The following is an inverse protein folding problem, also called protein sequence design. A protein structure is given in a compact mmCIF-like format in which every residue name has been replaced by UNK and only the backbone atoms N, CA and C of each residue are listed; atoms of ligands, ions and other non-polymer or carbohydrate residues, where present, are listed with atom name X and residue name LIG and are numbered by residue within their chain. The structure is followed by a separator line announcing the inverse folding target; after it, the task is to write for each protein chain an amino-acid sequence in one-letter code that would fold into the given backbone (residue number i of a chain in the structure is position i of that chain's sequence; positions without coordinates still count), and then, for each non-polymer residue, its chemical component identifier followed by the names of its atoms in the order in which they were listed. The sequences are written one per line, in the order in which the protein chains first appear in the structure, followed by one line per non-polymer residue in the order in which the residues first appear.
data_IF_440326279879
#
_entry.id   IF_440326279879
#
_cell.length_a   1.000
_cell.length_b   1.000
_cell.length_c   1.000
_cell.angle_alpha   90.00
_cell.angle_beta   90.00
_cell.angle_gamma   90.00
#
_symmetry.space_group_name_H-M   'P 1'
#
loop_
_entity.id
_entity.type
_entity.pdbx_description
1 polymer ?
#
# COMPACT_ATOMS: atom_id res chain seq x y z
N UNK A 1 -22.80 34.29 29.07
CA UNK A 1 -21.38 34.34 28.92
C UNK A 1 -20.90 32.82 28.69
N UNK A 2 -20.86 32.51 27.06
CA UNK A 2 -20.18 31.12 26.72
C UNK A 2 -18.49 31.41 26.80
N UNK A 3 -17.85 30.71 27.34
CA UNK A 3 -15.92 30.41 27.58
C UNK A 3 -16.28 29.77 26.38
N UNK A 4 -14.98 30.72 25.25
CA UNK A 4 -14.48 29.86 23.72
C UNK A 4 -12.94 28.92 23.73
N UNK A 5 -13.62 27.93 23.72
CA UNK A 5 -11.90 27.05 23.81
C UNK A 5 -11.32 27.11 21.81
N UNK A 6 -10.02 27.63 22.06
CA UNK A 6 -9.12 27.79 20.56
C UNK A 6 -7.93 27.06 21.30
N UNK A 7 -7.29 26.35 20.79
CA UNK A 7 -5.65 25.43 21.23
C UNK A 7 -5.41 25.54 19.90
N UNK A 8 -3.73 26.10 19.85
CA UNK A 8 -3.26 25.98 18.25
C UNK A 8 -1.56 24.75 18.71
N UNK A 9 -1.90 24.09 18.41
CA UNK A 9 -0.94 23.29 18.51
C UNK A 9 0.25 23.12 17.63
N UNK A 10 1.27 23.31 17.59
CA UNK A 10 2.27 23.38 16.54
C UNK A 10 3.01 21.39 16.53
N UNK A 11 3.34 21.15 15.42
CA UNK A 11 3.34 19.67 15.48
C UNK A 11 4.65 19.85 14.84
N UNK A 12 5.22 20.44 13.83
CA UNK A 12 6.89 20.57 13.10
C UNK A 12 6.56 21.99 12.87
N UNK A 13 7.83 22.80 12.64
CA UNK A 13 7.88 23.34 11.79
C UNK A 13 7.34 23.42 10.76
N UNK A 14 6.32 24.50 10.31
CA UNK A 14 5.34 24.24 9.29
C UNK A 14 4.16 23.86 9.52
N UNK A 15 4.18 23.19 10.57
CA UNK A 15 2.85 22.28 10.44
C UNK A 15 2.31 22.64 11.85
N UNK A 16 1.09 23.22 11.96
CA UNK A 16 0.02 23.67 12.59
C UNK A 16 -1.32 23.29 12.86
N UNK A 17 -1.46 22.69 13.70
CA UNK A 17 -3.42 22.03 14.19
C UNK A 17 -3.97 23.22 15.12
N UNK A 18 -5.09 23.78 14.70
CA UNK A 18 -6.06 24.83 15.07
C UNK A 18 -7.03 23.39 15.74
N UNK A 19 -7.56 23.71 16.95
CA UNK A 19 -8.51 22.95 17.61
C UNK A 19 -9.64 23.95 17.93
N UNK A 20 -10.59 23.83 17.98
CA UNK A 20 -11.94 25.16 18.20
C UNK A 20 -13.21 24.75 18.50
N UNK A 21 -14.22 24.83 19.17
CA UNK A 21 -15.50 24.36 19.37
C UNK A 21 -16.15 24.57 17.67
N UNK A 22 -15.44 25.13 16.76
CA UNK A 22 -16.19 25.11 15.38
C UNK A 22 -15.68 23.98 14.47
N UNK A 23 -14.48 22.82 15.17
CA UNK A 23 -13.80 21.71 14.81
C UNK A 23 -12.13 22.20 14.69
N UNK A 24 -11.86 21.02 14.13
CA UNK A 24 -10.73 20.64 13.77
C UNK A 24 -9.94 21.14 12.26
N UNK A 25 -8.96 21.83 12.10
CA UNK A 25 -8.40 22.37 11.01
C UNK A 25 -6.41 22.40 11.22
N UNK A 26 -6.35 22.09 10.11
CA UNK A 26 -4.92 21.64 9.91
C UNK A 26 -4.11 22.79 8.99
N UNK A 27 -3.08 23.42 9.14
CA UNK A 27 -2.14 24.33 8.52
C UNK A 27 -0.74 24.15 8.18
N UNK A 28 -0.47 23.79 6.86
CA UNK A 28 0.82 23.58 6.41
C UNK A 28 1.25 24.87 5.54
N UNK A 29 2.91 25.07 5.96
CA UNK A 29 3.65 26.08 5.20
C UNK A 29 4.00 26.98 5.75
N UNK A 30 4.85 28.29 4.77
CA UNK A 30 5.62 28.97 5.98
C UNK A 30 4.91 30.45 5.53
N UNK A 31 5.31 30.84 6.48
CA UNK A 31 4.32 32.75 6.43
C UNK A 31 5.11 33.21 4.74
N UNK A 32 3.87 33.52 3.84
CA UNK A 32 3.89 33.84 2.63
C UNK A 32 3.56 33.00 1.63
N UNK A 33 3.44 31.58 2.22
CA UNK A 33 3.02 30.52 1.20
C UNK A 33 2.45 29.03 2.17
N UNK A 34 0.92 29.35 2.06
CA UNK A 34 0.41 28.44 3.08
C UNK A 34 -0.71 28.03 2.85
N UNK A 35 -0.57 26.20 3.15
CA UNK A 35 -2.38 26.07 3.12
C UNK A 35 -3.30 25.19 4.31
N UNK A 36 -4.25 25.72 4.40
CA UNK A 36 -4.91 25.68 5.50
C UNK A 36 -6.79 24.75 5.24
N UNK A 37 -6.76 23.56 5.82
CA UNK A 37 -7.64 22.48 5.60
C UNK A 37 -8.59 23.07 7.00
N UNK A 38 -9.60 23.40 6.47
CA UNK A 38 -10.84 22.95 8.05
C UNK A 38 -12.51 23.09 7.46
N UNK A 39 -12.96 23.27 8.24
CA UNK A 39 -14.58 22.58 8.07
C UNK A 39 -15.38 23.22 7.03
N UNK A 40 -15.27 24.78 6.50
CA UNK A 40 -15.55 24.88 5.42
C UNK A 40 -14.79 25.02 4.30
N UNK A 41 -13.14 24.77 3.96
CA UNK A 41 -12.89 25.32 2.92
C UNK A 41 -11.28 24.18 3.02
N UNK A 42 -10.69 23.83 2.18
CA UNK A 42 -9.23 23.87 1.71
C UNK A 42 -8.78 25.44 1.11
N UNK A 43 -8.09 26.08 1.85
CA UNK A 43 -7.66 27.49 1.13
C UNK A 43 -6.23 26.84 0.88
N UNK A 44 -6.01 28.35 -0.26
CA UNK A 44 -4.06 28.29 -0.21
C UNK A 44 -4.55 29.78 -0.19
N UNK A 45 -2.87 29.91 0.66
CA UNK A 45 -2.75 31.77 0.97
C UNK A 45 -1.28 31.72 0.58
N UNK A 46 -1.06 32.86 -0.39
CA UNK A 46 -0.06 32.85 -1.07
C UNK A 46 0.04 35.29 -0.94
N UNK A 47 1.20 35.42 -0.31
CA UNK A 47 1.40 36.78 -0.09
C UNK A 47 3.08 36.99 0.36
N UNK A 48 3.24 38.41 0.13
CA UNK A 48 4.59 38.56 0.48
C UNK A 48 4.43 38.99 2.03
N UNK A 49 5.89 38.47 2.46
CA UNK A 49 5.71 37.83 4.21
C UNK A 49 6.20 39.43 4.57
N UNK A 50 5.38 39.82 5.58
CA UNK A 50 5.95 41.34 6.61
C UNK A 50 5.35 42.87 5.86
N UNK A 51 4.43 42.31 4.19
CA UNK A 51 4.21 43.07 3.99
C UNK A 51 2.47 43.64 4.41
N UNK A 52 1.85 42.43 4.97
CA UNK A 52 0.62 42.57 5.45
C UNK A 52 -0.27 42.53 4.32
N UNK A 53 0.46 42.21 2.80
CA UNK A 53 -0.69 42.03 1.52
C UNK A 53 -0.95 40.43 1.64
N UNK A 54 -2.02 39.17 1.52
CA UNK A 54 -1.96 38.12 1.22
C UNK A 54 -2.97 38.32 0.37
N UNK A 55 -3.56 37.06 -0.55
CA UNK A 55 -4.24 36.47 -1.06
C UNK A 55 -4.90 34.88 -0.64
N UNK A 56 -5.92 34.70 -0.58
CA UNK A 56 -6.79 33.63 -0.26
C UNK A 56 -7.70 32.91 -1.26
N UNK A 57 -7.55 32.15 -1.77
CA UNK A 57 -7.72 31.30 -2.74
C UNK A 57 -8.65 30.07 -1.70
N UNK A 58 -9.89 30.15 -2.19
CA UNK A 58 -10.54 28.64 -2.11
C UNK A 58 -10.44 27.88 -2.96
N UNK A 59 -9.38 26.58 -2.66
CA UNK A 59 -9.27 25.45 -3.55
C UNK A 59 -10.42 24.80 -3.48
N UNK A 60 -10.96 23.88 -2.54
CA UNK A 60 -11.99 23.25 -2.85
C UNK A 60 -13.67 23.24 -1.46
N UNK A 61 -14.34 23.40 -1.49
CA UNK A 61 -15.39 23.33 -0.20
C UNK A 61 -16.16 21.58 -0.13
N UNK A 62 -16.49 21.76 0.95
CA UNK A 62 -17.25 19.91 1.41
C UNK A 62 -18.16 19.86 0.59
N UNK A 63 -18.88 20.44 -0.09
CA UNK A 63 -19.64 20.55 -1.11
C UNK A 63 -19.45 19.48 -2.78
N UNK A 64 -18.35 20.90 -2.79
CA UNK A 64 -17.85 20.16 -3.95
C UNK A 64 -17.39 18.73 -4.25
N UNK A 65 -16.52 17.90 -3.08
CA UNK A 65 -16.75 16.65 -3.28
C UNK A 65 -17.87 15.63 -2.85
N UNK A 66 -18.86 16.53 -1.94
CA UNK A 66 -20.41 15.59 -2.12
C UNK A 66 -20.98 15.68 -3.51
N UNK A 67 -20.52 16.52 -4.80
CA UNK A 67 -21.59 16.92 -5.87
C UNK A 67 -20.16 15.57 -6.64
N UNK A 68 -19.29 15.19 -6.50
CA UNK A 68 -18.42 14.67 -6.81
C UNK A 68 -18.85 12.60 -6.70
N UNK A 69 -19.54 12.76 -5.69
CA UNK A 69 -19.78 11.51 -5.09
C UNK A 69 -21.46 11.58 -6.02
N UNK A 70 -22.11 12.29 -6.04
CA UNK A 70 -23.37 11.73 -7.02
C UNK A 70 -23.59 12.22 -8.48
N UNK A 71 -22.33 12.31 -9.15
CA UNK A 71 -22.13 12.31 -10.58
C UNK A 71 -21.77 11.07 -11.38
N UNK A 72 -22.45 10.02 -10.68
CA UNK A 72 -21.98 9.06 -11.44
C UNK A 72 -23.31 7.57 -11.92
N UNK A 73 -24.12 8.72 -12.12
CA UNK A 73 -25.43 8.51 -12.61
C UNK A 73 -26.34 8.94 -13.64
N UNK A 74 -26.18 8.73 -14.59
CA UNK A 74 -26.84 9.42 -15.61
C UNK A 74 -26.01 10.10 -16.64
N UNK A 75 -26.15 9.87 -18.06
CA UNK A 75 -25.06 9.71 -19.45
C UNK A 75 -26.19 10.69 -20.14
N UNK A 76 -25.23 11.07 -21.25
CA UNK A 76 -25.55 11.52 -22.69
C UNK A 76 -25.34 13.18 -22.85
N UNK A 77 -24.56 13.42 -23.97
CA UNK A 77 -24.11 14.01 -24.57
C UNK A 77 -25.04 15.77 -24.96
N UNK A 78 -23.60 16.69 -24.87
CA UNK A 78 -23.15 17.46 -25.96
C UNK A 78 -22.11 18.08 -26.08
N UNK A 79 -21.77 17.79 -26.96
CA UNK A 79 -20.45 18.74 -27.57
C UNK A 79 -20.29 20.18 -27.43
N UNK A 80 -18.53 20.06 -26.95
CA UNK A 80 -17.90 20.76 -27.15
C UNK A 80 -16.74 21.29 -25.94
N UNK A 81 -15.97 20.23 -26.01
CA UNK A 81 -13.88 20.69 -25.76
C UNK A 81 -13.61 19.48 -25.92
N UNK A 82 -12.73 19.07 -26.63
CA UNK A 82 -11.25 18.21 -26.96
C UNK A 82 -10.55 18.62 -26.23
N UNK A 83 -10.00 17.62 -24.94
CA UNK A 83 -9.11 17.78 -24.02
C UNK A 83 -8.34 16.13 -24.08
N UNK A 84 -7.90 15.88 -24.34
CA UNK A 84 -7.49 14.20 -24.33
C UNK A 84 -7.83 13.73 -22.80
N UNK A 85 -8.97 12.97 -23.03
CA UNK A 85 -9.24 11.92 -22.05
C UNK A 85 -8.57 10.13 -21.81
N UNK A 86 -6.37 10.93 -21.64
CA UNK A 86 -6.92 9.50 -20.95
C UNK A 86 -7.24 8.67 -20.38
N UNK A 87 -7.19 7.44 -21.11
CA UNK A 87 -8.33 6.04 -20.42
C UNK A 87 -7.77 5.98 -19.13
N UNK A 88 -9.29 6.69 -18.01
CA UNK A 88 -9.00 5.84 -16.78
C UNK A 88 -8.87 4.49 -16.85
N UNK A 89 -7.49 3.89 -17.17
CA UNK A 89 -7.41 2.07 -17.00
C UNK A 89 -8.07 1.92 -15.83
N UNK A 90 -8.80 1.56 -15.72
CA UNK A 90 -9.24 0.72 -14.34
C UNK A 90 -8.38 -0.68 -14.13
N UNK A 91 -7.41 -0.13 -13.11
CA UNK A 91 -6.55 -1.27 -13.00
C UNK A 91 -6.09 -2.20 -11.84
N UNK A 92 -7.02 -3.52 -13.15
CA UNK A 92 -7.41 -4.81 -12.51
C UNK A 92 -7.04 -4.88 -11.20
N UNK A 93 -7.20 -5.77 -9.97
CA UNK A 93 -6.85 -6.12 -9.01
C UNK A 93 -5.83 -7.73 -9.16
N UNK A 94 -4.54 -7.62 -9.15
CA UNK A 94 -3.76 -8.36 -9.09
C UNK A 94 -3.86 -8.97 -7.62
N UNK A 95 -3.98 -10.42 -8.04
CA UNK A 95 -3.67 -11.41 -6.88
C UNK A 95 -3.05 -12.74 -7.02
N UNK A 96 -2.28 -13.03 -6.26
CA UNK A 96 -1.34 -14.69 -6.57
C UNK A 96 -1.93 -15.19 -5.75
N UNK A 97 -1.96 -16.51 -6.66
CA UNK A 97 -2.56 -18.05 -5.98
C UNK A 97 -1.26 -18.87 -5.87
N UNK A 98 -1.16 -19.26 -4.31
CA UNK A 98 -0.40 -20.17 -4.29
C UNK A 98 -0.50 -21.64 -3.84
N UNK A 99 0.02 -23.01 -4.73
CA UNK A 99 -0.53 -23.95 -5.10
C UNK A 99 0.38 -25.12 -4.05
N UNK A 100 0.21 -26.24 -3.57
CA UNK A 100 0.98 -27.42 -3.61
C UNK A 100 -0.03 -28.10 -3.34
N UNK A 101 0.01 -29.40 -4.43
CA UNK A 101 -1.10 -30.43 -4.40
C UNK A 101 -2.78 -29.75 -4.36
N UNK A 102 -3.27 -30.32 -3.72
CA UNK A 102 -4.46 -29.86 -4.60
C UNK A 102 -4.91 -28.67 -3.17
N UNK A 103 -3.98 -27.95 -2.05
CA UNK A 103 -4.55 -27.21 -1.36
C UNK A 103 -3.81 -25.42 -2.06
N UNK A 104 -4.75 -25.12 -2.05
CA UNK A 104 -4.49 -23.57 -2.50
C UNK A 104 -4.52 -22.64 -1.78
N UNK A 105 -3.91 -21.27 -1.84
CA UNK A 105 -3.93 -20.38 -0.64
C UNK A 105 -3.87 -19.22 -1.65
N UNK A 106 -4.40 -18.02 -1.38
CA UNK A 106 -5.05 -16.67 -2.35
C UNK A 106 -3.96 -15.60 -1.09
N UNK A 107 -3.32 -14.93 -2.05
CA UNK A 107 -2.63 -13.59 -1.59
C UNK A 107 -2.82 -12.61 -2.12
N UNK A 108 -3.44 -11.56 -1.54
CA UNK A 108 -3.95 -10.04 -1.95
C UNK A 108 -2.52 -8.85 -1.48
N UNK A 109 -2.35 -9.04 -0.32
CA UNK A 109 -1.51 -8.19 -0.07
C UNK A 109 0.17 -8.53 0.36
N UNK A 110 1.01 -7.77 0.62
CA UNK A 110 2.47 -8.23 1.28
C UNK A 110 2.39 -9.27 2.49
N UNK A 111 3.18 -10.41 1.83
CA UNK A 111 3.42 -11.34 3.20
C UNK A 111 4.42 -12.13 3.08
N UNK A 112 5.00 -11.95 4.42
CA UNK A 112 6.13 -13.42 4.56
C UNK A 112 5.41 -14.43 5.00
N UNK A 113 6.08 -15.31 3.94
CA UNK A 113 5.92 -16.78 4.23
C UNK A 113 6.91 -17.64 4.67
N UNK A 114 6.53 -18.19 5.82
CA UNK A 114 7.61 -18.92 6.46
C UNK A 114 6.52 -20.57 6.88
N UNK A 115 6.82 -21.55 7.83
CA UNK A 115 6.68 -22.32 8.47
C UNK A 115 5.38 -22.35 9.01
N UNK A 116 4.91 -21.01 9.74
CA UNK A 116 3.81 -20.82 10.39
C UNK A 116 2.63 -20.92 9.39
N UNK A 117 2.88 -20.01 8.36
CA UNK A 117 1.87 -19.98 7.37
C UNK A 117 2.00 -21.31 6.08
N UNK A 118 2.98 -22.08 5.79
CA UNK A 118 3.10 -23.28 5.72
C UNK A 118 1.75 -24.38 6.29
N UNK A 119 2.01 -24.32 7.60
CA UNK A 119 1.24 -25.40 8.46
C UNK A 119 -0.21 -24.90 8.27
N UNK A 120 -0.22 -23.40 7.88
CA UNK A 120 -1.82 -23.09 8.19
C UNK A 120 -2.22 -23.74 7.00
N UNK A 121 -1.39 -23.48 5.62
CA UNK A 121 -2.18 -23.72 4.43
C UNK A 121 -1.98 -25.13 3.50
N UNK A 122 -0.59 -26.13 4.24
CA UNK A 122 -0.02 -27.30 3.51
C UNK A 122 -0.02 -27.85 4.30
N UNK A 123 0.47 -29.16 3.67
CA UNK A 123 0.87 -30.71 4.73
C UNK A 123 2.00 -31.04 4.51
N UNK A 124 2.94 -30.38 3.92
CA UNK A 124 4.62 -30.71 4.25
C UNK A 124 5.36 -29.10 4.16
N UNK A 125 5.66 -28.89 5.30
CA UNK A 125 6.52 -27.85 5.82
C UNK A 125 7.87 -27.89 6.44
N UNK A 126 7.99 -29.21 6.46
CA UNK A 126 9.47 -29.69 7.44
C UNK A 126 10.68 -28.81 7.31
N UNK A 127 11.00 -28.77 5.76
CA UNK A 127 11.73 -28.43 5.16
C UNK A 127 12.27 -26.20 5.04
N UNK A 128 10.81 -25.90 5.53
CA UNK A 128 10.70 -24.27 5.49
C UNK A 128 11.56 -24.03 6.64
N UNK A 129 11.25 -22.93 6.71
CA UNK A 129 12.16 -22.07 7.58
C UNK A 129 11.09 -21.30 8.23
N UNK A 130 10.96 -20.54 9.43
CA UNK A 130 10.59 -19.91 10.26
C UNK A 130 10.27 -18.43 9.48
N UNK A 131 11.01 -18.39 8.48
CA UNK A 131 10.47 -17.16 7.34
C UNK A 131 11.18 -17.22 5.95
N UNK A 132 11.22 -17.78 5.26
CA UNK A 132 11.55 -18.19 3.57
C UNK A 132 11.72 -17.51 2.86
N UNK A 133 10.59 -16.58 2.55
CA UNK A 133 10.40 -15.87 1.29
C UNK A 133 9.25 -14.56 1.14
N UNK A 134 9.56 -13.67 0.71
CA UNK A 134 7.73 -12.45 1.10
C UNK A 134 8.18 -11.84 -0.29
N UNK A 135 6.53 -12.25 -0.26
CA UNK A 135 5.58 -11.86 -1.71
C UNK A 135 5.43 -10.53 -1.15
N UNK A 136 5.93 -9.14 -2.51
CA UNK A 136 5.51 -7.79 -2.16
C UNK A 136 4.85 -7.72 -3.51
N UNK A 137 3.86 -6.40 -3.45
CA UNK A 137 3.64 -5.66 -4.66
C UNK A 137 3.58 -4.42 -4.65
N UNK A 138 3.70 -4.14 -5.87
CA UNK A 138 4.73 -2.78 -6.10
C UNK A 138 3.69 -1.80 -6.07
N UNK A 139 3.10 -0.55 -6.30
CA UNK A 139 2.42 0.64 -6.28
C UNK A 139 1.42 0.09 -8.33
N UNK A 140 2.74 -0.89 -8.76
CA UNK A 140 2.19 -0.88 -10.19
C UNK A 140 1.22 -2.42 -10.29
N UNK A 141 0.81 -3.20 -9.22
CA UNK A 141 0.20 -4.21 -8.99
C UNK A 141 1.03 -5.55 -9.34
N UNK A 142 2.58 -5.10 -9.80
CA UNK A 142 3.25 -6.36 -10.19
C UNK A 142 3.64 -6.63 -9.02
N UNK A 143 3.78 -8.40 -8.99
CA UNK A 143 3.79 -9.46 -8.05
C UNK A 143 5.71 -9.49 -7.92
N UNK A 144 6.17 -9.41 -6.86
CA UNK A 144 7.68 -9.46 -6.45
C UNK A 144 7.59 -10.87 -5.32
N UNK A 145 9.22 -11.44 -5.43
CA UNK A 145 9.09 -12.57 -4.32
C UNK A 145 10.65 -12.10 -3.89
N UNK A 146 10.77 -11.76 -2.66
CA UNK A 146 12.10 -12.12 -1.95
C UNK A 146 12.56 -13.15 -1.32
N UNK A 147 14.09 -13.65 -1.82
CA UNK A 147 14.52 -14.92 -0.95
C UNK A 147 15.08 -14.20 0.35
N UNK A 148 14.56 -15.07 1.56
CA UNK A 148 15.53 -14.42 2.65
C UNK A 148 16.62 -15.17 3.07
N UNK A 149 17.77 -15.13 3.41
CA UNK A 149 18.91 -16.55 4.16
C UNK A 149 18.11 -16.91 5.14
N UNK A 150 18.38 -18.43 4.88
CA UNK A 150 18.13 -19.00 6.15
C UNK A 150 19.63 -20.22 6.62
N UNK A 151 19.62 -20.52 7.46
CA UNK A 151 20.70 -21.15 8.02
C UNK A 151 20.28 -22.67 7.36
N UNK A 152 21.52 -23.37 7.19
CA UNK A 152 21.80 -24.89 6.60
C UNK A 152 21.12 -25.85 7.74
N UNK A 153 20.88 -25.58 8.84
CA UNK A 153 19.87 -26.60 9.47
C UNK A 153 20.37 -25.57 11.19
N UNK A 154 19.07 -26.26 11.72
CA UNK A 154 18.37 -25.87 12.79
C UNK A 154 18.36 -26.85 14.23
N UNK A 155 18.78 -26.86 15.50
CA UNK A 155 18.53 -27.66 16.25
C UNK A 155 17.15 -27.71 17.38
N UNK A 156 16.27 -28.44 17.09
CA UNK A 156 14.70 -28.08 18.70
C UNK A 156 15.39 -28.20 19.90
N UNK A 157 14.95 -27.79 20.37
CA UNK A 157 15.33 -28.12 21.95
C UNK A 157 15.07 -29.90 22.31
N UNK A 158 14.48 -30.41 21.50
CA UNK A 158 14.23 -31.73 21.74
C UNK A 158 15.21 -32.81 21.02
N UNK A 159 16.26 -31.85 20.76
CA UNK A 159 17.37 -32.14 19.57
C UNK A 159 17.54 -32.80 18.57
N UNK A 160 16.51 -32.88 17.85
CA UNK A 160 16.24 -32.84 16.21
C UNK A 160 16.23 -31.98 15.71
N UNK A 161 17.26 -32.43 14.38
CA UNK A 161 17.92 -31.62 13.40
C UNK A 161 17.03 -31.47 12.49
N UNK A 162 17.20 -30.23 12.19
CA UNK A 162 16.47 -29.74 10.42
C UNK A 162 16.75 -29.32 9.49
N UNK A 163 17.20 -29.46 8.24
CA UNK A 163 17.71 -28.97 7.20
C UNK A 163 16.84 -28.08 6.91
N UNK A 164 17.52 -26.64 6.02
CA UNK A 164 17.04 -26.10 5.27
C UNK A 164 17.52 -25.83 4.06
N UNK A 165 16.99 -25.43 2.99
CA UNK A 165 17.43 -25.15 1.62
C UNK A 165 17.08 -23.66 1.39
N UNK A 166 18.18 -22.82 0.40
CA UNK A 166 17.87 -21.93 -0.01
C UNK A 166 16.34 -22.01 -1.07
N UNK A 167 16.04 -20.67 -1.27
CA UNK A 167 14.28 -20.91 -2.54
C UNK A 167 15.01 -20.66 -3.50
N UNK A 168 14.71 -21.64 -4.52
CA UNK A 168 14.34 -21.21 -6.54
C UNK A 168 13.13 -20.64 -6.84
N UNK A 169 13.44 -19.81 -7.67
CA UNK A 169 12.07 -19.36 -8.19
C UNK A 169 12.56 -20.09 -9.90
N UNK A 170 11.96 -20.69 -10.75
CA UNK A 170 11.49 -21.35 -11.36
C UNK A 170 13.12 -21.77 -12.00
N UNK A 171 13.76 -22.20 -10.95
CA UNK A 171 15.46 -22.90 -11.24
C UNK A 171 16.39 -22.01 -10.67
N UNK A 172 16.43 -20.86 -10.67
CA UNK A 172 16.91 -19.28 -10.31
C UNK A 172 16.98 -19.61 -9.40
N UNK A 173 18.35 -19.15 -8.14
CA UNK A 173 18.09 -19.18 -6.52
C UNK A 173 17.90 -17.30 -6.49
N UNK A 174 17.00 -17.19 -5.46
CA UNK A 174 16.66 -15.80 -5.58
C UNK A 174 16.99 -15.48 -4.03
N UNK A 175 17.84 -15.97 -3.19
CA UNK A 175 18.46 -16.00 -1.87
C UNK A 175 19.11 -15.14 -1.82
N UNK A 176 18.67 -14.04 -0.87
CA UNK A 176 18.58 -12.61 -0.52
C UNK A 176 18.46 -11.59 -1.72
N UNK A 177 17.88 -12.30 -3.02
CA UNK A 177 17.35 -11.43 -4.13
C UNK A 177 16.23 -11.17 -4.37
N UNK A 178 15.38 -10.09 -5.00
CA UNK A 178 14.49 -10.12 -5.58
C UNK A 178 14.37 -10.37 -6.82
N UNK A 179 13.12 -10.59 -7.00
CA UNK A 179 13.03 -11.71 -9.02
C UNK A 179 11.31 -10.71 -8.85
N UNK A 180 11.34 -11.06 -10.02
CA UNK A 180 9.39 -10.08 -10.46
C UNK A 180 9.05 -11.97 -11.26
N UNK A 181 7.79 -11.83 -10.25
CA UNK A 181 7.01 -13.01 -10.58
C UNK A 181 6.39 -13.27 -12.02
N UNK A 182 6.37 -14.13 -13.02
CA UNK A 182 5.61 -14.53 -13.98
C UNK A 182 4.10 -15.14 -13.60
N UNK A 183 3.60 -14.61 -15.18
CA UNK A 183 1.82 -15.43 -14.34
C UNK A 183 1.75 -16.89 -14.16
N UNK A 184 2.69 -17.37 -14.33
CA UNK A 184 2.82 -18.94 -14.17
C UNK A 184 4.29 -19.06 -13.23
N UNK A 185 4.36 -19.99 -12.31
CA UNK A 185 5.80 -20.26 -11.73
C UNK A 185 6.09 -20.95 -10.84
N UNK A 186 7.18 -21.28 -10.62
CA UNK A 186 7.13 -22.62 -9.76
C UNK A 186 8.42 -22.13 -8.88
N UNK A 187 7.79 -22.11 -7.43
CA UNK A 187 9.13 -22.52 -6.31
C UNK A 187 9.53 -23.60 -5.59
N UNK A 188 10.54 -23.48 -5.37
CA UNK A 188 11.22 -25.17 -4.74
C UNK A 188 12.08 -24.30 -3.31
N UNK A 189 11.80 -25.79 -2.73
CA UNK A 189 12.74 -24.96 -1.31
C UNK A 189 12.86 -26.53 -0.84
N UNK A 190 13.95 -27.17 -0.96
CA UNK A 190 14.01 -28.68 -1.61
C UNK A 190 13.36 -29.33 -1.69
N UNK A 191 12.82 -30.29 -1.33
CA UNK A 191 11.84 -31.17 -1.85
C UNK A 191 10.57 -30.67 -2.00
N UNK A 192 10.18 -29.53 -1.58
CA UNK A 192 8.86 -28.81 -1.33
C UNK A 192 8.75 -28.24 -2.54
N UNK A 193 7.39 -27.77 -3.51
CA UNK A 193 7.30 -27.34 -4.65
C UNK A 193 6.27 -26.60 -4.22
N UNK A 194 5.99 -25.40 -4.94
CA UNK A 194 4.69 -24.57 -4.95
C UNK A 194 4.60 -23.90 -6.55
N UNK A 195 3.31 -24.19 -6.67
CA UNK A 195 2.83 -23.51 -8.23
C UNK A 195 2.66 -22.68 -7.87
N UNK A 196 2.95 -21.26 -8.47
CA UNK A 196 1.95 -19.85 -8.22
C UNK A 196 1.15 -19.44 -9.83
N UNK A 197 0.64 -19.13 -9.58
CA UNK A 197 -0.59 -18.11 -10.65
C UNK A 197 -1.07 -16.84 -10.56
N UNK A 198 -0.82 -16.37 -11.09
CA UNK A 198 -0.89 -14.77 -10.69
C UNK A 198 -2.20 -14.18 -11.63
N UNK A 199 -3.50 -14.10 -11.12
CA UNK A 199 -4.92 -13.45 -12.04
C UNK A 199 -5.15 -12.63 -11.16
N UNK A 200 -6.07 -11.71 -12.44
CA UNK A 200 -6.65 -10.35 -12.22
C UNK A 200 -8.09 -10.56 -12.11
N UNK A 201 -8.89 -9.49 -11.62
CA UNK A 201 -9.87 -9.57 -10.88
C UNK A 201 -10.25 -8.33 -12.38
#
# INVERSE_FOLDING_TARGET
MSWLFRKRIKWLPGIFLNLSRSGLGLGLGTRGASVSVGKRGIYANTGFPGTGIYRRDKLAGWSDFQTKKNKKTNTTTTISKQRQSNPKIQKKETYLSLMQGDKKRVIINNVTFGRAECKGSFKSCDEIYVKQFSFVKDNNNDWFMQGITVPKSAKSRDGKIYNFYPTFYNGVDITNKVAKLQTKGEISVGNTKFRITISNT
#
